data_IF_150166184282
#
_entry.id   IF_150166184282
#
_cell.length_a   1.000
_cell.length_b   1.000
_cell.length_c   1.000
_cell.angle_alpha   90.00
_cell.angle_beta   90.00
_cell.angle_gamma   90.00
#
_symmetry.space_group_name_H-M   'P 1'
#
loop_
_entity.id
_entity.type
_entity.pdbx_description
1 polymer ?
#
# COMPACT_ATOMS: atom_id res chain seq x y z
N UNK A 1 -3.29 -13.24 12.30
CA UNK A 1 -4.39 -12.95 12.16
C UNK A 1 -5.34 -12.28 10.73
N UNK A 2 -5.15 -12.77 9.61
CA UNK A 2 -5.13 -12.60 8.45
C UNK A 2 -5.97 -13.37 7.50
N UNK A 3 -7.17 -13.74 8.15
CA UNK A 3 -8.38 -15.06 7.02
C UNK A 3 -9.43 -13.56 7.04
N UNK A 4 -9.43 -12.49 6.57
CA UNK A 4 -10.31 -11.66 6.56
C UNK A 4 -9.85 -11.05 5.04
N UNK A 5 -8.47 -11.08 4.58
CA UNK A 5 -8.18 -10.57 3.00
C UNK A 5 -8.84 -11.74 2.04
N UNK A 6 -9.20 -12.85 2.73
CA UNK A 6 -8.90 -13.85 1.47
C UNK A 6 -10.69 -14.32 0.82
N UNK A 7 -11.64 -13.34 1.79
CA UNK A 7 -12.58 -13.25 1.13
C UNK A 7 -13.45 -12.14 0.23
N UNK A 8 -12.66 -11.45 0.18
CA UNK A 8 -12.80 -10.25 -0.55
C UNK A 8 -12.27 -10.52 -2.20
N UNK A 9 -12.04 -11.85 -2.61
CA UNK A 9 -11.12 -11.87 -4.01
C UNK A 9 -12.21 -12.54 -4.51
N UNK A 10 -12.94 -13.52 -4.04
CA UNK A 10 -13.95 -14.84 -4.12
C UNK A 10 -15.44 -13.81 -4.21
N UNK A 11 -15.52 -12.78 -4.53
CA UNK A 11 -16.68 -11.54 -4.78
C UNK A 11 -16.98 -11.35 -6.33
N UNK A 12 -15.86 -11.01 -6.32
CA UNK A 12 -15.88 -10.32 -8.00
C UNK A 12 -16.23 -10.44 -9.31
N UNK A 13 -16.30 -12.29 -8.99
CA UNK A 13 -16.55 -12.75 -10.33
C UNK A 13 -17.69 -14.01 -10.42
N UNK A 14 -18.99 -13.39 -9.45
CA UNK A 14 -20.37 -13.49 -9.88
C UNK A 14 -21.40 -12.68 -10.45
N UNK A 15 -20.89 -11.67 -11.24
CA UNK A 15 -21.93 -10.73 -11.17
C UNK A 15 -21.84 -10.44 -13.03
N UNK A 16 -21.54 -11.11 -13.65
CA UNK A 16 -22.00 -11.16 -15.29
C UNK A 16 -22.70 -12.00 -15.80
N UNK A 17 -23.25 -13.22 -14.83
CA UNK A 17 -24.36 -13.88 -15.44
C UNK A 17 -25.85 -13.51 -15.20
N UNK A 18 -26.08 -11.93 -15.71
CA UNK A 18 -27.90 -12.03 -15.58
C UNK A 18 -28.60 -11.98 -17.09
N UNK A 19 -28.91 -12.97 -17.18
CA UNK A 19 -30.33 -12.46 -18.17
C UNK A 19 -30.16 -11.65 -19.65
N UNK A 20 -29.75 -12.47 -20.60
CA UNK A 20 -30.49 -12.30 -21.84
C UNK A 20 -30.85 -13.44 -22.25
N UNK A 21 -31.91 -13.60 -22.59
CA UNK A 21 -32.75 -15.00 -23.40
C UNK A 21 -31.59 -14.57 -24.41
N UNK A 22 -31.14 -16.48 -25.18
CA UNK A 22 -30.59 -16.16 -25.73
C UNK A 22 -31.06 -15.82 -27.70
N UNK A 23 -30.84 -14.59 -28.46
CA UNK A 23 -31.61 -14.59 -29.48
C UNK A 23 -30.86 -15.75 -30.14
N UNK A 24 -31.49 -16.74 -31.17
CA UNK A 24 -30.67 -17.44 -32.10
C UNK A 24 -29.44 -17.11 -32.51
N UNK A 25 -28.41 -17.26 -31.80
CA UNK A 25 -26.78 -16.75 -32.46
C UNK A 25 -26.56 -17.51 -33.50
N UNK A 26 -26.41 -16.56 -34.75
CA UNK A 26 -25.98 -17.08 -35.72
C UNK A 26 -24.55 -17.79 -35.56
N UNK A 27 -23.93 -18.67 -36.13
CA UNK A 27 -22.42 -19.48 -36.05
C UNK A 27 -21.51 -18.55 -36.12
N UNK A 28 -20.78 -18.11 -35.15
CA UNK A 28 -19.69 -17.09 -34.94
C UNK A 28 -18.54 -17.36 -36.07
N UNK A 29 -18.71 -16.11 -37.19
CA UNK A 29 -17.70 -16.23 -38.04
C UNK A 29 -16.63 -16.32 -37.78
N UNK A 30 -15.08 -17.11 -38.34
CA UNK A 30 -13.75 -17.39 -38.27
C UNK A 30 -13.29 -15.67 -37.94
N UNK A 31 -13.64 -14.73 -38.45
CA UNK A 31 -12.96 -13.54 -37.95
C UNK A 31 -13.30 -12.75 -36.91
N UNK A 32 -15.12 -13.66 -36.20
CA UNK A 32 -15.39 -13.33 -34.54
C UNK A 32 -13.92 -14.09 -33.32
N UNK A 33 -14.22 -15.11 -34.21
CA UNK A 33 -13.42 -16.46 -33.13
C UNK A 33 -12.28 -15.75 -32.93
N UNK A 34 -11.78 -15.35 -33.88
CA UNK A 34 -9.86 -15.01 -34.08
C UNK A 34 -10.13 -13.75 -33.01
N UNK A 35 -11.05 -13.42 -33.73
CA UNK A 35 -10.92 -11.73 -32.59
C UNK A 35 -10.83 -11.75 -30.88
N UNK A 36 -11.88 -12.92 -30.51
CA UNK A 36 -12.21 -13.15 -29.76
C UNK A 36 -11.08 -13.82 -28.73
N UNK A 37 -10.52 -14.55 -29.60
CA UNK A 37 -9.16 -15.41 -29.13
C UNK A 37 -7.96 -14.38 -28.63
N UNK A 38 -7.70 -13.33 -29.62
CA UNK A 38 -6.93 -12.23 -29.40
C UNK A 38 -7.36 -11.54 -27.98
N UNK A 39 -8.62 -11.07 -28.06
CA UNK A 39 -9.15 -10.52 -27.00
C UNK A 39 -8.59 -11.19 -25.56
N UNK A 40 -9.07 -12.13 -25.36
CA UNK A 40 -8.66 -13.23 -24.23
C UNK A 40 -7.60 -13.20 -23.87
N UNK A 41 -6.81 -12.64 -24.65
CA UNK A 41 -5.42 -13.21 -24.34
C UNK A 41 -4.28 -11.78 -24.15
N UNK A 42 -5.08 -10.44 -25.09
CA UNK A 42 -5.04 -8.61 -24.16
C UNK A 42 -5.66 -8.68 -22.74
N UNK A 43 -6.86 -9.43 -22.84
CA UNK A 43 -7.31 -9.24 -20.74
C UNK A 43 -6.62 -9.95 -20.29
N UNK A 44 -5.85 -11.20 -20.60
CA UNK A 44 -5.58 -11.92 -19.68
C UNK A 44 -4.01 -11.74 -19.09
N UNK A 45 -3.54 -10.97 -20.20
CA UNK A 45 -2.45 -10.59 -20.08
C UNK A 45 -2.39 -8.68 -19.28
N UNK A 46 -3.29 -7.96 -19.69
CA UNK A 46 -3.72 -7.07 -18.84
C UNK A 46 -3.65 -7.16 -17.40
N UNK A 47 -4.50 -8.46 -16.95
CA UNK A 47 -4.84 -8.30 -15.94
C UNK A 47 -3.52 -9.14 -15.14
N UNK A 48 -3.21 -9.65 -15.72
CA UNK A 48 -1.72 -10.33 -15.00
C UNK A 48 -0.44 -9.23 -14.66
N UNK A 49 -0.67 -8.29 -15.34
CA UNK A 49 0.25 -6.71 -15.18
C UNK A 49 -0.66 -6.41 -14.22
N UNK A 50 -1.51 -5.87 -14.06
CA UNK A 50 -2.30 -5.11 -12.94
C UNK A 50 -1.77 -6.13 -11.59
N UNK A 51 -1.83 -7.43 -11.56
CA UNK A 51 -1.69 -8.43 -10.26
C UNK A 51 -0.43 -8.09 -10.51
N UNK A 52 0.76 -8.02 -10.73
CA UNK A 52 2.03 -8.01 -10.39
C UNK A 52 2.38 -6.36 -9.92
N UNK A 53 1.68 -5.41 -10.24
CA UNK A 53 1.64 -3.94 -9.91
C UNK A 53 1.10 -3.73 -8.46
N UNK A 54 0.36 -4.40 -7.85
CA UNK A 54 -0.52 -4.85 -7.06
C UNK A 54 0.33 -5.39 -5.69
N UNK A 55 0.61 -6.36 -5.93
CA UNK A 55 1.64 -7.06 -5.60
C UNK A 55 2.98 -6.16 -4.85
N UNK A 56 3.40 -5.79 -6.16
CA UNK A 56 4.43 -4.82 -6.01
C UNK A 56 4.40 -3.64 -4.77
N UNK A 57 3.06 -3.12 -5.34
CA UNK A 57 2.47 -2.08 -4.54
C UNK A 57 2.21 -2.49 -3.09
N UNK A 58 1.90 -3.63 -2.60
CA UNK A 58 1.96 -4.00 -1.14
C UNK A 58 3.16 -4.66 -0.91
N UNK A 59 3.99 -4.75 -1.11
CA UNK A 59 4.64 -5.00 -0.97
C UNK A 59 5.81 -3.94 -0.72
N UNK A 60 5.79 -2.78 -1.56
CA UNK A 60 6.24 -1.71 -1.08
C UNK A 60 5.95 -0.72 0.39
N UNK A 61 4.68 -0.80 0.56
CA UNK A 61 3.96 -0.51 1.62
C UNK A 61 4.46 -1.32 3.12
N UNK A 62 4.39 -2.53 2.95
CA UNK A 62 5.06 -3.05 3.85
C UNK A 62 6.45 -3.13 4.36
N UNK A 63 6.98 -3.17 3.47
CA UNK A 63 8.32 -2.24 3.76
C UNK A 63 8.60 -1.27 4.47
N UNK A 64 7.78 -0.01 4.23
CA UNK A 64 7.57 1.21 4.46
C UNK A 64 7.14 0.76 6.25
N UNK A 65 6.43 0.18 6.03
CA UNK A 65 5.77 0.29 7.47
C UNK A 65 6.39 -0.79 8.24
N UNK A 66 7.74 -1.60 7.97
CA UNK A 66 8.43 -2.31 9.15
C UNK A 66 9.05 -1.30 9.57
N UNK A 67 10.54 -0.13 8.30
CA UNK A 67 11.44 -0.20 8.41
C UNK A 67 10.50 1.48 9.18
N UNK A 68 9.60 1.80 8.99
CA UNK A 68 8.74 2.91 9.92
C UNK A 68 9.23 2.68 11.63
N UNK A 69 8.00 1.36 11.87
CA UNK A 69 8.44 0.26 13.27
C UNK A 69 9.35 0.48 13.61
N UNK A 70 10.59 0.30 12.85
CA UNK A 70 12.02 -0.14 13.25
C UNK A 70 12.70 1.47 14.15
N UNK A 71 12.74 2.80 13.36
CA UNK A 71 12.43 3.78 13.34
C UNK A 71 12.22 4.47 14.56
N UNK A 72 11.03 4.14 14.99
CA UNK A 72 10.06 4.53 16.05
C UNK A 72 10.55 3.77 17.36
N UNK A 73 10.99 2.65 17.10
CA UNK A 73 11.75 1.29 18.29
C UNK A 73 13.26 2.44 18.68
N UNK A 74 13.74 2.69 17.47
CA UNK A 74 15.38 3.40 17.79
C UNK A 74 15.01 4.56 18.51
N UNK A 75 14.07 5.19 17.68
CA UNK A 75 13.62 7.30 18.39
C UNK A 75 13.62 6.63 19.99
N UNK A 76 12.64 5.61 20.45
CA UNK A 76 12.27 5.50 22.06
C UNK A 76 13.60 5.05 22.51
N UNK A 77 14.01 4.19 22.14
CA UNK A 77 15.10 3.63 22.82
C UNK A 77 16.25 4.90 22.93
N UNK A 78 16.23 5.64 22.10
CA UNK A 78 17.50 6.71 22.31
C UNK A 78 17.16 7.39 23.16
N UNK A 79 15.69 8.20 23.19
CA UNK A 79 14.95 9.00 24.02
C UNK A 79 15.59 8.72 25.58
N UNK A 80 15.27 6.82 25.86
CA UNK A 80 15.11 6.73 27.13
C UNK A 80 16.34 6.61 27.36
N UNK A 81 17.50 6.41 26.73
CA UNK A 81 19.11 5.87 27.02
C UNK A 81 19.41 7.70 27.17
N UNK A 82 19.14 8.73 26.14
CA UNK A 82 19.06 9.94 26.80
C UNK A 82 18.80 10.01 27.97
N UNK A 83 17.71 9.77 28.99
CA UNK A 83 16.86 10.35 29.79
C UNK A 83 17.54 9.52 30.96
N UNK A 84 17.97 8.47 30.62
CA UNK A 84 18.61 7.62 32.06
C UNK A 84 19.67 7.85 32.40
N UNK A 85 20.83 8.61 31.60
CA UNK A 85 21.73 9.40 31.24
C UNK A 85 21.22 11.09 32.13
N UNK A 86 20.51 11.69 31.82
CA UNK A 86 20.52 12.41 32.61
C UNK A 86 20.10 12.35 33.99
N UNK A 87 19.31 11.17 34.16
CA UNK A 87 18.51 11.37 35.85
C UNK A 87 19.91 10.59 36.50
N UNK A 88 20.84 9.90 35.75
CA UNK A 88 21.97 9.42 36.92
C UNK A 88 22.95 10.47 37.00
N UNK A 89 22.91 11.57 36.49
CA UNK A 89 23.74 12.75 36.43
C UNK A 89 23.30 13.59 38.07
N UNK A 90 21.64 13.31 37.62
CA UNK A 90 20.60 13.87 39.01
C UNK A 90 20.93 13.35 40.11
N UNK A 91 21.00 12.18 40.14
CA UNK A 91 21.42 11.37 41.25
C UNK A 91 22.65 10.97 41.87
N UNK A 92 24.18 11.71 41.12
CA UNK A 92 25.09 11.95 41.45
C UNK A 92 25.48 13.16 41.87
N UNK A 93 24.63 13.84 41.60
CA UNK A 93 24.76 15.41 42.52
C UNK A 93 24.63 15.49 43.46
N UNK A 94 25.49 16.55 44.08
CA UNK A 94 25.37 17.01 45.87
C UNK A 94 24.21 17.54 45.93
N UNK A 95 23.68 17.42 47.56
CA UNK A 95 23.00 18.32 47.99
C UNK A 95 22.43 19.01 47.53
N UNK A 96 23.19 20.20 47.38
CA UNK A 96 23.02 21.43 47.39
C UNK A 96 23.21 21.75 45.87
N UNK A 97 23.64 20.74 44.81
CA UNK A 97 23.46 21.05 43.19
C UNK A 97 22.30 20.19 42.79
N UNK A 98 21.21 19.34 43.41
CA UNK A 98 20.48 18.40 43.12
C UNK A 98 19.74 19.32 42.47
N UNK A 99 19.00 20.48 42.82
CA UNK A 99 17.72 21.24 42.15
C UNK A 99 18.23 21.74 40.71
N UNK A 100 19.82 22.09 40.47
CA UNK A 100 19.89 22.54 39.18
C UNK A 100 20.47 21.42 38.33
N UNK A 101 20.96 20.02 39.01
CA UNK A 101 20.91 19.42 38.22
C UNK A 101 19.47 18.36 37.46
N UNK A 102 18.47 18.66 38.46
CA UNK A 102 16.90 18.30 37.70
C UNK A 102 16.62 18.91 37.40
N UNK A 103 16.69 20.82 37.20
CA UNK A 103 16.16 21.15 36.06
C UNK A 103 16.99 20.98 34.88
N UNK A 104 18.45 20.71 34.80
CA UNK A 104 19.15 19.98 33.65
C UNK A 104 18.57 19.32 32.59
N UNK A 105 18.26 18.10 33.50
CA UNK A 105 17.46 16.88 33.12
C UNK A 105 16.25 17.04 32.60
N UNK A 106 15.35 17.75 33.07
CA UNK A 106 14.57 17.68 32.94
C UNK A 106 14.28 18.43 31.10
N UNK A 107 15.35 19.37 31.24
CA UNK A 107 15.05 20.05 29.63
C UNK A 107 15.53 19.08 28.97
N UNK A 108 16.57 18.41 29.18
CA UNK A 108 17.15 16.74 27.98
C UNK A 108 16.23 16.16 27.80
N UNK A 109 15.71 15.61 28.69
CA UNK A 109 14.15 15.01 28.58
C UNK A 109 13.38 15.44 27.60
N UNK A 110 12.79 16.78 27.89
CA UNK A 110 11.77 17.43 26.84
C UNK A 110 12.53 17.30 25.41
N UNK A 111 13.80 17.84 25.45
CA UNK A 111 14.59 17.35 24.01
C UNK A 111 14.47 15.99 23.15
N UNK A 112 14.70 15.10 24.09
CA UNK A 112 14.84 14.04 23.64
C UNK A 112 13.29 13.04 23.43
N UNK A 113 12.37 13.80 24.18
CA UNK A 113 11.20 13.53 23.83
C UNK A 113 10.43 14.15 22.63
N UNK A 114 11.21 15.68 22.28
CA UNK A 114 10.68 16.36 21.14
C UNK A 114 11.27 15.70 19.72
N UNK A 115 12.67 15.53 20.27
CA UNK A 115 13.54 14.36 18.68
C UNK A 115 12.88 13.23 18.50
N UNK A 116 12.23 12.49 19.64
CA UNK A 116 11.51 10.94 19.68
C UNK A 116 10.36 11.58 18.64
N UNK A 117 9.42 12.53 18.92
CA UNK A 117 8.64 12.95 18.41
C UNK A 117 8.63 12.98 17.05
N UNK A 118 9.48 14.14 16.55
CA UNK A 118 9.79 14.27 15.55
C UNK A 118 10.33 13.21 14.12
N UNK A 119 11.27 12.19 15.32
CA UNK A 119 11.39 11.31 14.37
C UNK A 119 10.02 9.81 13.44
N UNK A 120 9.72 10.30 14.56
CA UNK A 120 8.31 9.16 14.96
C UNK A 120 7.27 10.15 13.59
N UNK A 121 7.09 11.34 13.43
CA UNK A 121 5.79 11.70 12.66
C UNK A 121 6.94 11.83 10.89
N UNK A 122 8.23 11.83 11.15
CA UNK A 122 8.94 11.56 9.78
C UNK A 122 8.85 10.24 9.17
N UNK A 123 8.72 9.18 10.05
CA UNK A 123 8.53 7.86 10.03
C UNK A 123 7.00 7.72 9.34
N UNK A 124 5.94 8.03 9.97
CA UNK A 124 4.47 8.14 9.26
C UNK A 124 4.36 8.80 8.12
N UNK A 125 5.10 10.15 7.99
CA UNK A 125 4.72 10.31 6.94
C UNK A 125 5.37 10.06 5.57
N UNK A 126 6.26 9.33 5.80
CA UNK A 126 6.88 8.05 4.74
C UNK A 126 6.15 7.32 4.48
N UNK A 127 5.33 6.33 5.44
CA UNK A 127 4.40 5.05 5.14
C UNK A 127 2.94 6.02 4.72
N UNK A 128 2.67 6.81 5.14
CA UNK A 128 2.06 7.38 4.53
C UNK A 128 1.61 8.18 2.71
N UNK A 129 3.38 8.67 2.67
CA UNK A 129 3.37 8.62 1.14
C UNK A 129 3.75 7.65 0.18
N UNK A 130 4.54 6.34 1.18
CA UNK A 130 3.99 5.31 0.35
C UNK A 130 2.74 4.27 0.25
N UNK A 131 2.12 4.42 1.20
CA UNK A 131 0.27 4.12 1.04
C UNK A 131 -0.26 5.39 -0.32
N UNK A 132 0.18 5.93 -0.77
CA UNK A 132 -0.71 7.22 -1.55
C UNK A 132 0.03 6.54 -2.87
N UNK A 133 1.22 6.88 -2.95
CA UNK A 133 1.98 6.49 -4.33
C UNK A 133 1.54 4.73 -4.89
N UNK A 134 1.27 3.70 -3.64
CA UNK A 134 0.81 2.69 -3.99
C UNK A 134 -0.37 2.29 -3.94
N UNK A 135 -1.27 3.29 -3.92
CA UNK A 135 -3.19 3.13 -4.20
C UNK A 135 -2.94 3.76 -5.73
N UNK A 136 -1.98 5.15 -6.23
CA UNK A 136 -2.30 5.45 -7.60
C UNK A 136 -1.83 4.63 -8.27
N UNK A 137 -0.89 3.87 -8.06
CA UNK A 137 -0.07 2.70 -8.82
C UNK A 137 -1.18 1.72 -9.15
N UNK A 138 -1.51 1.44 -8.08
CA UNK A 138 -2.89 0.36 -8.41
C UNK A 138 -4.06 1.13 -9.46
N UNK A 139 -4.57 2.30 -9.00
CA UNK A 139 -5.40 2.79 -9.81
C UNK A 139 -5.40 2.91 -11.56
N UNK A 140 -3.67 3.51 -11.77
CA UNK A 140 -3.40 3.33 -13.04
C UNK A 140 -3.66 2.18 -13.37
N UNK A 141 -2.94 1.03 -12.89
CA UNK A 141 -2.76 -0.20 -13.39
C UNK A 141 -4.34 -0.55 -13.92
N UNK A 142 -5.31 -0.50 -12.99
CA UNK A 142 -6.80 -0.50 -13.29
C UNK A 142 -7.21 -0.03 -14.42
N UNK A 143 -7.33 1.31 -14.95
CA UNK A 143 -7.27 2.15 -15.64
C UNK A 143 -7.03 1.44 -17.16
N UNK A 144 -5.52 1.17 -16.76
CA UNK A 144 -4.96 0.10 -18.16
C UNK A 144 -5.47 -1.10 -18.03
N UNK A 145 -5.83 -1.86 -17.58
CA UNK A 145 -6.68 -3.02 -17.73
C UNK A 145 -8.28 -2.68 -18.12
N UNK A 146 -8.76 -1.54 -17.88
CA UNK A 146 -10.40 -1.55 -18.44
C UNK A 146 -10.47 -0.32 -19.90
N UNK A 147 -8.78 0.39 -20.31
CA UNK A 147 -9.17 0.64 -21.14
C UNK A 147 -8.48 -0.98 -22.23
N UNK A 148 -8.00 -1.45 -21.58
CA UNK A 148 -7.69 -2.50 -22.72
C UNK A 148 -8.96 -3.37 -22.85
N UNK A 149 -9.58 -3.97 -21.91
CA UNK A 149 -10.90 -4.39 -21.91
C UNK A 149 -11.82 -3.47 -23.02
N UNK A 150 -11.89 -2.61 -22.72
CA UNK A 150 -12.96 -1.49 -23.75
C UNK A 150 -12.58 -1.77 -25.59
N UNK A 151 -10.98 -1.71 -25.59
CA UNK A 151 -10.34 -1.60 -26.71
C UNK A 151 -10.49 -2.92 -27.54
N UNK A 152 -10.44 -4.04 -27.04
CA UNK A 152 -10.85 -5.22 -27.27
C UNK A 152 -12.17 -5.95 -27.64
N UNK A 153 -13.29 -5.25 -26.87
CA UNK A 153 -14.46 -5.30 -27.00
C UNK A 153 -15.12 -4.54 -28.28
N UNK A 154 -14.20 -3.33 -28.54
CA UNK A 154 -14.71 -2.73 -29.75
C UNK A 154 -14.54 -4.06 -31.48
N UNK A 155 -13.18 -3.85 -30.98
CA UNK A 155 -12.66 -5.04 -31.82
C UNK A 155 -13.21 -6.11 -32.24
N UNK A 156 -14.01 -6.96 -31.33
CA UNK A 156 -14.83 -7.84 -31.07
C UNK A 156 -15.83 -7.49 -32.13
N UNK A 157 -16.70 -6.66 -31.91
CA UNK A 157 -17.61 -5.96 -32.42
C UNK A 157 -17.64 -5.94 -33.87
N UNK A 158 -16.02 -5.08 -34.11
CA UNK A 158 -15.79 -4.65 -35.68
C UNK A 158 -15.75 -6.02 -36.08
N UNK A 159 -15.06 -7.04 -35.81
CA UNK A 159 -15.34 -8.19 -36.43
C UNK A 159 -16.29 -8.87 -36.79
N UNK A 160 -17.43 -8.76 -36.22
CA UNK A 160 -18.85 -8.96 -36.06
C UNK A 160 -19.40 -8.67 -37.09
N UNK A 161 -19.26 -6.96 -37.39
CA UNK A 161 -20.17 -6.49 -38.57
C UNK A 161 -19.32 -6.39 -39.96
N UNK A 162 -18.34 -7.24 -40.07
CA UNK A 162 -17.71 -7.81 -41.40
C UNK A 162 -18.40 -9.36 -42.01
#
# INVERSE_FOLDING_TARGET
>A
MNKVLATLLAGFFASVAMAQTPAPVAPATPAVVKAEAKADKAVAAAVKSEAKVDAKADVKVEKAEIKATEKKTEAHADAAKTKAKANAKVTKADAKDKPEAAAKAEKVEAKADAKAATKVIDANAKVDTTKVNAVADKAAAKVETNAVKAEVKADVKAAATK
#
